data_IF_298386255468
#
_entry.id   IF_298386255468
#
_cell.length_a   1.000
_cell.length_b   1.000
_cell.length_c   1.000
_cell.angle_alpha   90.00
_cell.angle_beta   90.00
_cell.angle_gamma   90.00
#
_symmetry.space_group_name_H-M   'P 1'
#
loop_
_entity.id
_entity.type
_entity.pdbx_description
1 polymer ?
#
# COMPACT_ATOMS: atom_id res chain seq x y z
N UNK A 1 -7.82 -45.80 -19.29
CA UNK A 1 -9.00 -45.57 -19.71
C UNK A 1 -9.39 -45.78 -17.61
N UNK A 2 -9.62 -44.77 -17.15
CA UNK A 2 -9.52 -43.03 -17.30
C UNK A 2 -8.79 -42.57 -15.79
N UNK A 3 -7.99 -41.84 -15.89
CA UNK A 3 -8.11 -40.60 -17.20
C UNK A 3 -9.04 -39.70 -15.69
N UNK A 4 -8.90 -39.07 -14.77
CA UNK A 4 -9.25 -37.89 -14.09
C UNK A 4 -8.14 -37.72 -13.00
N UNK A 5 -7.04 -36.98 -14.28
CA UNK A 5 -6.35 -36.39 -13.92
C UNK A 5 -7.38 -35.09 -13.27
N UNK A 6 -7.05 -34.58 -12.10
CA UNK A 6 -7.29 -33.33 -11.17
C UNK A 6 -6.62 -32.06 -11.98
N UNK A 7 -7.69 -31.16 -13.01
CA UNK A 7 -6.74 -30.26 -12.93
C UNK A 7 -5.85 -29.48 -11.71
N UNK A 8 -4.91 -29.14 -11.89
CA UNK A 8 -3.87 -29.03 -11.13
C UNK A 8 -4.32 -27.10 -10.42
N UNK A 9 -5.04 -26.79 -9.49
CA UNK A 9 -5.39 -25.55 -8.98
C UNK A 9 -4.47 -24.92 -9.39
N UNK A 10 -4.52 -23.86 -10.24
CA UNK A 10 -3.77 -22.93 -10.72
C UNK A 10 -3.35 -21.39 -9.86
N UNK A 11 -1.89 -21.32 -9.52
CA UNK A 11 -1.47 -20.55 -8.69
C UNK A 11 -2.08 -19.54 -7.95
N UNK A 12 -2.46 -18.73 -7.10
CA UNK A 12 -2.56 -17.92 -6.64
C UNK A 12 -1.55 -17.30 -6.56
N UNK A 13 -1.21 -16.60 -7.27
CA UNK A 13 -0.19 -14.89 -7.07
C UNK A 13 -0.15 -14.22 -6.09
N UNK A 14 -0.13 -14.45 -4.67
CA UNK A 14 -0.03 -14.08 -3.97
C UNK A 14 0.22 -12.65 -3.95
N UNK A 15 -1.04 -11.40 -4.42
CA UNK A 15 -0.07 -9.86 -4.71
C UNK A 15 -0.16 -9.17 -3.13
N UNK A 16 -0.25 -9.94 -2.26
CA UNK A 16 -0.20 -9.27 -0.67
C UNK A 16 1.37 -9.51 -0.41
N UNK A 17 1.83 -8.80 0.20
CA UNK A 17 2.85 -9.22 1.08
C UNK A 17 2.49 -9.83 2.29
N UNK A 18 3.19 -10.63 3.17
CA UNK A 18 2.93 -11.29 4.64
C UNK A 18 2.46 -10.25 5.36
N UNK A 19 1.30 -10.54 5.79
CA UNK A 19 0.42 -9.58 6.86
C UNK A 19 1.18 -9.51 8.61
N UNK A 20 2.00 -10.82 8.50
CA UNK A 20 2.57 -9.70 9.61
C UNK A 20 3.88 -9.02 9.86
N UNK A 21 4.38 -9.20 8.45
CA UNK A 21 5.56 -8.03 8.18
C UNK A 21 4.57 -6.53 8.37
N UNK A 22 3.88 -6.49 7.48
CA UNK A 22 2.67 -4.94 7.21
C UNK A 22 2.38 -4.43 8.00
N UNK A 23 1.80 -5.16 9.28
CA UNK A 23 1.08 -5.16 10.02
C UNK A 23 1.97 -3.66 10.78
N UNK A 24 0.26 -2.78 11.53
CA UNK A 24 -0.99 -3.12 10.93
C UNK A 24 -1.56 -2.49 9.94
N UNK A 25 -0.81 -2.14 8.89
CA UNK A 25 -1.67 -2.10 7.30
C UNK A 25 -2.11 -3.16 6.92
N UNK A 26 -3.00 -3.09 6.53
CA UNK A 26 -3.96 -3.99 5.40
C UNK A 26 -3.54 -4.14 3.87
N UNK A 27 -3.37 -5.42 3.39
CA UNK A 27 -3.20 -5.09 2.13
C UNK A 27 -4.43 -5.66 1.38
N UNK A 28 -5.44 -5.31 0.43
CA UNK A 28 -6.39 -5.40 0.02
C UNK A 28 -6.44 -5.64 -1.54
N UNK A 29 -6.82 -6.80 -2.14
CA UNK A 29 -7.26 -7.42 -3.50
C UNK A 29 -8.44 -7.20 -3.77
N UNK A 30 -8.73 -6.83 -4.57
CA UNK A 30 -10.15 -6.72 -5.86
C UNK A 30 -10.29 -7.63 -6.37
N UNK A 31 -11.48 -8.33 -5.87
CA UNK A 31 -11.64 -9.83 -6.82
C UNK A 31 -11.80 -10.22 -8.02
N UNK A 32 -12.76 -8.74 -8.58
CA UNK A 32 -12.90 -8.70 -10.29
C UNK A 32 -11.64 -7.96 -10.91
N UNK A 33 -10.94 -7.04 -10.71
CA UNK A 33 -10.12 -6.35 -11.20
C UNK A 33 -8.32 -6.98 -10.97
N UNK A 34 -8.16 -7.27 -9.71
CA UNK A 34 -6.53 -7.42 -9.37
C UNK A 34 -6.36 -6.41 -8.81
N UNK A 35 -7.02 -5.32 -9.17
CA UNK A 35 -6.42 -4.39 -8.14
C UNK A 35 -5.60 -4.46 -6.60
N UNK A 36 -4.22 -4.17 -6.02
CA UNK A 36 -4.53 -4.26 -4.76
C UNK A 36 -3.78 -2.86 -4.16
N UNK A 37 -4.68 -2.61 -3.12
CA UNK A 37 -4.04 -1.23 -2.46
C UNK A 37 -3.47 -1.86 -0.73
N UNK A 38 -2.66 -0.85 -0.35
CA UNK A 38 -2.74 -0.87 0.86
C UNK A 38 -3.41 0.65 2.20
N UNK A 39 -3.73 -0.51 2.65
CA UNK A 39 -4.65 0.45 4.02
C UNK A 39 -4.28 0.51 5.00
N UNK A 40 -3.34 1.61 5.59
CA UNK A 40 -2.05 2.27 6.13
C UNK A 40 -2.67 3.29 7.60
N UNK A 41 -4.05 3.11 7.58
CA UNK A 41 -4.86 3.75 8.48
C UNK A 41 -5.06 3.62 9.65
N UNK A 42 -4.35 2.42 9.90
CA UNK A 42 -4.35 1.99 11.80
C UNK A 42 -2.60 2.00 11.89
N UNK A 43 -1.93 2.90 11.36
CA UNK A 43 -0.46 3.16 11.64
C UNK A 43 -0.31 3.81 13.03
N UNK A 44 0.59 3.75 13.73
CA UNK A 44 0.63 4.31 15.48
C UNK A 44 1.56 5.34 15.29
N UNK A 45 2.52 5.74 13.63
CA UNK A 45 3.59 6.89 14.29
C UNK A 45 4.31 6.55 12.71
N UNK A 46 5.23 7.82 12.60
CA UNK A 46 6.03 7.55 10.92
C UNK A 46 7.09 6.70 11.09
N UNK A 47 7.78 6.36 11.92
CA UNK A 47 8.61 5.35 12.50
C UNK A 47 8.25 4.27 11.95
N UNK A 48 7.12 3.59 12.28
CA UNK A 48 6.52 2.43 12.18
C UNK A 48 5.49 2.17 10.60
N UNK A 49 5.19 3.73 9.77
CA UNK A 49 4.67 3.63 8.62
C UNK A 49 6.39 3.29 8.11
N UNK A 50 7.14 4.04 7.95
CA UNK A 50 8.74 3.37 7.74
C UNK A 50 9.14 1.94 7.67
N UNK A 51 8.94 1.39 9.02
CA UNK A 51 9.24 0.08 9.09
C UNK A 51 8.44 -0.77 7.97
N UNK A 52 6.96 -0.77 7.85
CA UNK A 52 6.23 -1.67 7.22
C UNK A 52 7.32 -1.62 5.69
N UNK A 53 7.60 -0.45 5.24
CA UNK A 53 7.63 0.00 3.59
C UNK A 53 9.05 -0.77 3.34
N UNK A 54 10.14 -1.40 4.21
CA UNK A 54 11.17 -2.14 4.46
C UNK A 54 10.81 -3.63 4.39
N UNK A 55 9.66 -4.22 4.44
CA UNK A 55 9.31 -5.73 4.36
C UNK A 55 9.23 -6.04 2.73
N UNK A 56 9.09 -7.14 2.87
CA UNK A 56 9.19 -7.91 1.18
C UNK A 56 7.79 -7.70 0.67
N UNK A 57 8.09 -6.95 -0.29
CA UNK A 57 6.41 -6.89 -1.03
C UNK A 57 6.67 -7.68 -2.91
N UNK A 58 5.94 -8.40 -3.22
CA UNK A 58 5.56 -9.50 -4.04
C UNK A 58 5.98 -8.75 -5.07
N UNK A 59 5.52 -7.56 -5.56
CA UNK A 59 5.82 -6.57 -6.33
C UNK A 59 6.12 -4.57 -5.90
N UNK A 60 5.99 -3.91 -6.73
CA UNK A 60 6.62 -2.64 -6.52
C UNK A 60 5.37 -1.19 -6.58
N UNK A 61 4.65 -1.84 -7.79
CA UNK A 61 3.37 -0.84 -8.37
C UNK A 61 2.20 -1.46 -7.36
N UNK A 62 1.20 -0.78 -6.92
CA UNK A 62 -0.01 -0.82 -6.06
C UNK A 62 -0.98 0.31 -7.16
N UNK A 63 -2.26 -0.30 -7.31
CA UNK A 63 -3.10 0.76 -7.09
C UNK A 63 -3.24 1.76 -6.39
N UNK A 64 -3.37 1.70 -5.04
CA UNK A 64 -4.18 2.70 -4.05
C UNK A 64 -2.92 2.33 -2.64
N UNK A 65 -3.20 3.61 -2.09
CA UNK A 65 -2.50 4.26 -0.75
C UNK A 65 -3.73 4.65 0.22
N UNK A 66 -4.15 4.44 1.35
CA UNK A 66 -5.04 4.61 1.80
C UNK A 66 -4.13 4.71 3.04
N UNK A 67 -4.63 6.28 3.63
CA UNK A 67 -4.38 7.09 4.77
C UNK A 67 -5.83 7.72 5.39
N UNK A 68 -6.16 7.03 5.93
CA UNK A 68 -7.98 7.53 6.50
C UNK A 68 -7.94 7.92 8.00
N UNK A 69 -8.79 9.04 8.49
CA UNK A 69 -9.03 8.91 9.87
C UNK A 69 -7.73 8.71 10.98
N UNK A 70 -6.54 8.96 10.14
CA UNK A 70 -5.37 8.99 11.08
C UNK A 70 -4.67 10.09 11.67
N UNK A 71 -4.65 9.93 12.84
CA UNK A 71 -4.26 11.40 13.83
C UNK A 71 -2.98 11.12 13.99
N UNK A 72 -2.54 10.27 13.68
CA UNK A 72 -1.10 9.66 14.35
C UNK A 72 0.52 10.63 13.21
N UNK A 73 0.03 10.32 11.89
CA UNK A 73 1.02 10.78 11.01
C UNK A 73 0.77 12.13 10.99
N UNK A 74 1.47 12.87 11.18
CA UNK A 74 2.09 14.55 10.61
C UNK A 74 3.36 14.10 9.64
N UNK A 75 3.67 13.49 9.33
CA UNK A 75 4.91 13.99 8.30
C UNK A 75 5.12 12.49 7.38
N UNK A 76 4.60 12.72 6.11
CA UNK A 76 4.85 11.78 5.15
C UNK A 76 6.45 12.05 4.81
N UNK A 77 7.53 11.30 5.38
CA UNK A 77 9.08 11.79 5.26
C UNK A 77 9.84 11.25 4.04
N UNK A 78 10.43 11.85 3.57
CA UNK A 78 11.36 11.38 2.35
C UNK A 78 11.53 10.14 1.94
N UNK A 79 11.08 9.42 0.99
CA UNK A 79 11.55 8.10 0.42
C UNK A 79 10.71 6.93 1.68
N UNK A 80 9.13 7.37 2.53
CA UNK A 80 8.86 6.92 3.08
C UNK A 80 8.68 5.12 2.29
N UNK A 81 8.38 5.52 1.21
CA UNK A 81 7.29 4.46 0.66
C UNK A 81 8.38 3.39 0.05
N UNK A 82 9.95 3.46 0.19
CA UNK A 82 10.97 2.56 -0.02
C UNK A 82 11.17 2.20 -1.19
N UNK A 83 10.82 2.66 -2.35
CA UNK A 83 10.33 2.38 -3.65
C UNK A 83 9.23 1.64 -4.19
N UNK A 84 8.03 1.52 -3.41
CA UNK A 84 6.89 1.17 -3.09
C UNK A 84 6.03 2.52 -3.81
N UNK A 85 5.21 2.48 -5.18
CA UNK A 85 4.83 3.26 -6.45
C UNK A 85 3.36 3.20 -5.39
N UNK A 86 2.12 3.95 -6.00
CA UNK A 86 0.92 3.68 -6.09
C UNK A 86 -0.14 5.19 -7.39
N UNK A 87 -0.66 4.39 -7.90
CA UNK A 87 -1.35 4.51 -8.89
C UNK A 87 -2.87 5.96 -8.00
N UNK A 88 -2.53 5.67 -7.22
CA UNK A 88 -3.83 6.66 -6.66
C UNK A 88 -2.92 7.19 -4.87
N UNK A 89 -3.60 7.78 -4.63
CA UNK A 89 -2.90 8.15 -2.87
C UNK A 89 -4.07 8.43 -2.45
N UNK A 90 -5.35 8.35 -1.27
CA UNK A 90 -6.13 8.53 -0.74
C UNK A 90 -5.69 9.39 0.55
N UNK A 91 -5.30 10.38 1.25
CA UNK A 91 -5.27 10.74 2.09
C UNK A 91 -6.25 11.61 2.75
N UNK A 92 -6.87 11.57 4.10
CA UNK A 92 -8.39 12.12 3.87
C UNK A 92 -8.36 12.00 5.74
N UNK A 93 -8.92 13.79 6.14
CA UNK A 93 -9.62 13.10 7.70
C UNK A 93 -8.03 12.94 8.78
N UNK A 94 -7.09 13.26 8.23
CA UNK A 94 -5.91 13.20 9.08
C UNK A 94 -5.54 13.75 9.89
N UNK A 95 -3.90 14.47 10.47
CA UNK A 95 -3.34 15.41 11.13
C UNK A 95 -2.47 15.61 10.28
N UNK A 96 -1.96 14.81 9.40
CA UNK A 96 -1.06 15.22 8.18
C UNK A 96 -1.12 16.65 7.99
N UNK A 97 0.66 16.79 8.52
CA UNK A 97 0.41 18.63 7.70
C UNK A 97 1.90 18.78 6.95
N UNK A 98 2.72 17.57 6.87
CA UNK A 98 3.95 18.03 6.15
C UNK A 98 3.95 16.56 5.25
N UNK A 99 3.89 17.07 3.70
CA UNK A 99 4.34 15.61 2.58
C UNK A 99 6.71 16.21 2.04
N UNK A 100 7.11 15.67 2.60
CA UNK A 100 8.31 16.09 2.71
C UNK A 100 8.70 16.16 0.89
N UNK A 101 9.92 16.93 0.60
CA UNK A 101 10.00 16.50 -0.76
C UNK A 101 10.58 14.87 -0.78
N UNK A 102 10.47 14.60 -2.22
CA UNK A 102 10.98 13.12 -2.45
C UNK A 102 9.84 11.94 -1.67
N UNK A 103 9.04 12.25 -0.44
CA UNK A 103 8.09 11.25 -0.05
C UNK A 103 7.39 10.52 -1.29
N UNK A 104 6.96 11.38 -1.99
CA UNK A 104 6.14 10.33 -3.32
C UNK A 104 7.29 10.37 -4.62
N UNK A 105 8.55 10.31 -4.25
CA UNK A 105 9.04 10.39 -5.77
C UNK A 105 8.94 8.74 -6.73
N UNK A 106 8.88 7.44 -5.31
CA UNK A 106 8.52 6.19 -6.07
C UNK A 106 7.47 6.13 -6.93
N UNK A 107 6.43 6.94 -7.24
CA UNK A 107 5.23 7.34 -7.58
C UNK A 107 4.69 8.26 -9.01
N UNK A 108 6.07 8.61 -9.26
CA UNK A 108 6.09 9.77 -10.16
C UNK A 108 5.84 9.22 -11.43
N UNK A 109 5.81 8.14 -11.84
CA UNK A 109 5.12 7.77 -13.67
C UNK A 109 4.21 7.09 -12.95
N UNK A 110 3.87 6.40 -12.04
CA UNK A 110 2.48 5.72 -11.98
C UNK A 110 1.71 6.74 -11.24
N UNK A 111 1.70 7.99 -10.58
CA UNK A 111 0.36 8.17 -9.99
C UNK A 111 -0.63 8.86 -10.86
N UNK A 112 -1.79 8.52 -10.99
CA UNK A 112 -2.77 9.59 -11.64
C UNK A 112 -3.99 10.00 -11.09
N UNK A 113 -3.53 9.81 -9.78
CA UNK A 113 -4.74 10.54 -8.56
C UNK A 113 -4.39 11.01 -7.20
N UNK A 114 -3.89 12.10 -6.72
CA UNK A 114 -4.00 12.64 -5.61
C UNK A 114 -4.89 12.84 -4.57
N UNK A 115 -5.47 12.56 -3.54
CA UNK A 115 -7.10 13.29 -3.06
C UNK A 115 -6.12 13.45 -1.48
N UNK A 116 -6.24 14.67 -1.23
CA UNK A 116 -5.43 15.67 0.49
C UNK A 116 -7.22 16.18 0.76
N UNK A 117 -7.38 15.80 1.57
CA UNK A 117 -8.83 16.26 1.60
C UNK A 117 -9.28 16.34 3.23
N UNK A 118 -9.88 17.68 3.91
CA UNK A 118 -10.04 17.32 5.74
C UNK A 118 -8.17 16.92 5.93
N UNK A 119 -7.18 17.78 5.73
CA UNK A 119 -6.19 17.91 7.00
C UNK A 119 -5.50 19.05 7.13
#
# INVERSE_FOLDING_TARGET
KDGRHQPEYYGYEQYCPDAEDIAPCVCIQDSVSNAVALDCSSVENEEQLKQIFKADFPFKNFHKFYLLFNNNIKVLEAGVFNGISFEQIDIKYTDLEVVELQALDSSYETATEMRLYEN
#
